data_IF_187092691160
#
_entry.id   IF_187092691160
#
_cell.length_a   1.000
_cell.length_b   1.000
_cell.length_c   1.000
_cell.angle_alpha   90.00
_cell.angle_beta   90.00
_cell.angle_gamma   90.00
#
_symmetry.space_group_name_H-M   'P 1'
#
loop_
_entity.id
_entity.type
_entity.pdbx_description
1 polymer ?
#
# COMPACT_ATOMS: atom_id res chain seq x y z
N UNK A 1 5.42 -3.52 20.47
CA UNK A 1 6.21 -3.04 19.42
C UNK A 1 5.12 -1.58 19.10
N UNK A 2 5.83 -0.65 18.80
CA UNK A 2 5.41 0.69 18.78
C UNK A 2 5.44 1.26 17.52
N UNK A 3 3.52 1.04 17.01
CA UNK A 3 2.76 1.11 15.78
C UNK A 3 3.57 2.74 14.88
N UNK A 4 3.65 3.66 15.65
CA UNK A 4 4.75 4.85 15.24
C UNK A 4 6.06 4.82 14.65
N UNK A 5 6.68 3.81 15.10
CA UNK A 5 7.99 3.44 14.70
C UNK A 5 8.24 2.50 13.55
N UNK A 6 7.45 2.11 13.36
CA UNK A 6 7.55 1.44 11.88
C UNK A 6 6.88 2.33 10.80
N UNK A 7 5.98 3.24 10.47
CA UNK A 7 5.78 4.13 10.07
C UNK A 7 6.46 5.01 9.75
N UNK A 8 7.85 5.13 10.34
CA UNK A 8 9.11 6.07 10.18
C UNK A 8 10.32 5.29 9.43
N UNK A 9 10.12 3.87 9.60
CA UNK A 9 10.88 3.71 8.69
C UNK A 9 10.95 3.26 7.70
N UNK A 10 9.53 3.12 7.19
CA UNK A 10 9.16 3.20 5.42
C UNK A 10 9.93 4.43 4.86
N UNK A 11 9.52 5.51 5.22
CA UNK A 11 9.80 6.81 4.93
C UNK A 11 11.35 7.10 4.72
N UNK A 12 12.19 6.19 5.98
CA UNK A 12 13.43 6.84 6.05
C UNK A 12 14.19 5.76 4.87
N UNK A 13 13.75 4.29 4.95
CA UNK A 13 13.74 3.58 3.49
C UNK A 13 13.56 4.07 2.08
N UNK A 14 12.68 4.84 1.97
CA UNK A 14 12.43 5.14 0.90
C UNK A 14 13.56 6.09 0.34
N UNK A 15 13.55 6.87 1.32
CA UNK A 15 14.50 7.97 1.08
C UNK A 15 16.28 7.73 1.17
N UNK A 16 16.67 6.65 1.62
CA UNK A 16 17.66 5.74 1.76
C UNK A 16 17.72 5.06 0.18
N UNK A 17 17.11 4.60 -0.44
CA UNK A 17 16.45 3.91 -2.00
C UNK A 17 16.80 4.85 -3.01
N UNK A 18 16.01 5.72 -3.02
CA UNK A 18 16.05 6.61 -3.71
C UNK A 18 16.66 7.97 -3.92
N UNK A 19 17.59 8.34 -3.13
CA UNK A 19 18.09 9.69 -2.60
C UNK A 19 19.75 9.17 -2.48
N UNK A 20 19.71 8.23 -1.26
CA UNK A 20 21.42 7.80 -0.95
C UNK A 20 21.74 6.59 -1.82
N UNK A 21 21.06 5.50 -2.20
CA UNK A 21 21.81 4.74 -2.93
C UNK A 21 21.86 3.39 -1.81
N UNK A 22 21.78 3.58 -0.64
CA UNK A 22 21.90 2.70 0.21
C UNK A 22 21.04 2.01 1.15
N UNK A 23 21.34 0.87 1.58
CA UNK A 23 19.82 0.54 2.67
C UNK A 23 20.79 -0.31 3.83
N UNK A 24 20.46 0.31 5.10
CA UNK A 24 21.12 -0.12 6.58
C UNK A 24 19.92 -0.92 7.72
N UNK A 25 20.51 -1.77 8.16
CA UNK A 25 19.53 -2.15 9.13
C UNK A 25 18.54 -0.83 10.03
N UNK A 26 17.28 -1.60 10.23
CA UNK A 26 16.65 -0.81 10.93
C UNK A 26 17.21 -0.18 12.36
N UNK A 27 18.48 -0.49 12.82
CA UNK A 27 19.04 -0.24 14.02
C UNK A 27 19.82 1.22 13.63
N UNK A 28 20.33 0.98 12.54
CA UNK A 28 21.32 2.02 11.89
C UNK A 28 20.59 3.26 11.41
N UNK A 29 19.68 3.16 10.46
CA UNK A 29 18.90 4.08 10.06
C UNK A 29 17.58 4.79 11.63
N UNK A 30 17.59 4.38 12.65
CA UNK A 30 17.41 5.06 13.73
C UNK A 30 17.40 6.51 13.70
N UNK A 31 19.01 7.06 13.75
CA UNK A 31 19.16 8.32 14.17
C UNK A 31 18.38 9.17 12.53
N UNK A 32 18.34 8.88 11.31
CA UNK A 32 17.40 9.55 10.84
C UNK A 32 16.19 9.65 10.92
N UNK A 33 15.55 8.20 11.37
CA UNK A 33 13.82 8.30 11.88
C UNK A 33 13.95 9.27 12.74
N UNK A 34 14.67 9.24 13.64
CA UNK A 34 14.73 10.16 15.57
C UNK A 34 14.37 11.69 14.34
N UNK A 35 15.19 12.41 13.47
CA UNK A 35 15.01 13.88 12.96
C UNK A 35 13.90 13.72 12.02
N UNK A 36 13.79 12.63 11.32
CA UNK A 36 12.78 12.90 10.83
C UNK A 36 11.23 12.81 11.28
N UNK A 37 11.10 12.21 12.45
CA UNK A 37 9.86 12.66 13.16
C UNK A 37 9.93 13.40 13.96
N UNK A 38 10.82 14.29 13.94
CA UNK A 38 11.45 15.41 15.22
C UNK A 38 11.56 15.40 16.64
N UNK A 39 11.90 14.00 16.87
CA UNK A 39 12.39 13.54 18.35
C UNK A 39 13.48 13.81 18.69
N UNK A 40 14.57 14.92 18.02
CA UNK A 40 15.30 15.69 18.27
C UNK A 40 15.35 16.72 17.66
N UNK A 41 15.48 17.94 18.55
CA UNK A 41 15.77 19.30 17.88
C UNK A 41 16.76 19.81 17.16
N UNK A 42 16.64 20.03 15.92
CA UNK A 42 17.50 20.18 14.84
C UNK A 42 17.53 21.27 14.20
N UNK A 43 16.41 22.30 14.97
CA UNK A 43 16.13 23.71 14.13
C UNK A 43 17.74 24.67 14.27
N UNK A 44 17.92 25.39 13.16
CA UNK A 44 19.24 26.02 12.62
C UNK A 44 20.86 25.01 13.60
N UNK A 45 20.63 23.89 13.05
CA UNK A 45 21.76 22.85 13.68
C UNK A 45 22.53 21.94 12.55
N UNK A 46 23.62 22.22 12.01
CA UNK A 46 24.09 21.14 11.61
C UNK A 46 24.35 19.90 12.35
N UNK A 47 23.88 18.85 11.43
CA UNK A 47 23.40 17.65 12.25
C UNK A 47 23.93 16.39 11.02
N UNK A 48 24.42 15.50 11.51
CA UNK A 48 25.15 14.05 11.25
C UNK A 48 24.54 13.18 11.57
N UNK A 49 23.90 12.44 10.83
CA UNK A 49 23.39 10.64 10.99
C UNK A 49 23.81 9.90 10.61
N UNK A 50 24.45 9.37 11.29
CA UNK A 50 25.50 8.21 10.97
C UNK A 50 24.56 7.17 10.45
N UNK A 51 24.67 6.43 9.38
CA UNK A 51 23.87 5.18 8.91
C UNK A 51 25.10 4.09 9.50
N UNK A 52 24.61 3.49 9.69
CA UNK A 52 25.81 1.79 10.15
C UNK A 52 24.75 0.67 10.31
N UNK A 53 25.55 -0.85 10.06
CA UNK A 53 25.20 -1.73 9.95
C UNK A 53 24.21 -2.33 8.65
N UNK A 54 24.28 -3.56 8.22
CA UNK A 54 23.75 -3.72 6.87
C UNK A 54 23.44 -5.68 6.87
N UNK A 55 23.37 -5.58 7.86
CA UNK A 55 22.63 -6.85 8.38
C UNK A 55 21.02 -7.32 8.84
N UNK A 56 20.32 -7.15 7.29
CA UNK A 56 18.94 -6.48 6.58
C UNK A 56 18.48 -7.36 5.73
N UNK A 57 17.32 -7.96 6.12
CA UNK A 57 17.05 -9.65 5.04
C UNK A 57 15.98 -8.73 3.83
N UNK A 58 16.07 -9.10 3.06
CA UNK A 58 15.61 -8.56 1.87
C UNK A 58 14.43 -8.72 2.21
N UNK A 59 13.58 -9.91 2.63
CA UNK A 59 12.57 -9.87 3.01
C UNK A 59 11.59 -9.03 3.94
N UNK A 60 12.32 -8.34 4.53
CA UNK A 60 11.92 -7.68 5.44
C UNK A 60 11.98 -6.35 5.05
N UNK A 61 12.91 -6.01 4.02
CA UNK A 61 12.67 -4.56 2.94
C UNK A 61 11.32 -4.57 2.23
N UNK A 62 11.23 -5.90 1.42
CA UNK A 62 9.92 -5.57 0.82
C UNK A 62 8.79 -5.46 2.05
N UNK A 63 8.97 -6.27 2.90
CA UNK A 63 7.94 -5.83 4.22
C UNK A 63 7.68 -4.29 4.71
N UNK A 64 8.64 -3.82 4.55
CA UNK A 64 8.80 -2.32 4.95
C UNK A 64 8.22 -1.26 3.60
N UNK A 65 8.77 -1.67 2.70
CA UNK A 65 8.07 -0.98 1.00
C UNK A 65 7.14 -1.28 1.24
N UNK A 66 6.07 -2.46 1.50
CA UNK A 66 4.75 -2.95 1.13
C UNK A 66 4.20 -1.64 2.24
N UNK A 67 4.47 -1.60 3.27
CA UNK A 67 3.62 -1.11 4.42
C UNK A 67 4.02 0.74 4.45
N UNK A 68 4.65 0.91 3.33
CA UNK A 68 5.18 2.54 3.06
C UNK A 68 3.87 2.99 1.88
N UNK A 69 4.11 2.03 1.27
CA UNK A 69 2.79 2.13 0.13
C UNK A 69 1.07 2.00 0.77
N UNK A 70 0.99 1.36 1.73
CA UNK A 70 -0.23 1.39 2.46
C UNK A 70 -0.14 2.24 3.29
N UNK A 71 0.55 3.02 4.02
CA UNK A 71 0.72 4.52 4.80
C UNK A 71 0.36 5.58 4.09
N UNK A 72 0.59 5.57 2.70
CA UNK A 72 0.75 6.29 1.77
C UNK A 72 -0.51 6.44 0.79
N UNK A 73 -1.14 5.61 1.23
CA UNK A 73 -2.91 5.66 0.69
C UNK A 73 -2.22 4.93 -1.00
N UNK A 74 -1.39 4.56 -1.53
CA UNK A 74 -1.18 4.05 -2.77
C UNK A 74 -1.18 2.34 -2.95
N UNK A 75 -1.82 1.77 -1.89
CA UNK A 75 -2.36 0.54 -2.19
C UNK A 75 -3.78 0.42 -1.43
N UNK A 76 -4.72 0.21 -2.52
CA UNK A 76 -6.14 0.16 -2.63
C UNK A 76 -6.73 -1.40 -2.69
N UNK A 77 -7.03 -2.21 -1.25
CA UNK A 77 -7.36 -3.34 -1.42
C UNK A 77 -9.03 -3.54 -1.23
N UNK A 78 -9.76 -3.92 -1.79
CA UNK A 78 -11.54 -3.93 -1.84
C UNK A 78 -11.97 -5.03 -2.54
N UNK A 79 -12.97 -5.41 -1.96
CA UNK A 79 -13.73 -6.69 -2.38
C UNK A 79 -15.14 -6.09 -3.52
N UNK A 80 -15.21 -6.54 -4.59
CA UNK A 80 -16.51 -6.64 -5.24
C UNK A 80 -17.32 -7.85 -5.33
N UNK A 81 -18.43 -8.29 -5.48
CA UNK A 81 -19.18 -8.96 -5.32
C UNK A 81 -19.91 -8.72 -6.94
N UNK A 82 -19.86 -10.19 -7.75
CA UNK A 82 -20.23 -10.33 -9.01
C UNK A 82 -21.28 -11.56 -9.16
N UNK A 83 -22.04 -11.34 -10.50
CA UNK A 83 -22.35 -12.65 -11.02
C UNK A 83 -21.39 -13.33 -11.55
N UNK A 84 -21.58 -14.86 -11.13
CA UNK A 84 -20.61 -15.59 -11.62
C UNK A 84 -20.61 -15.93 -13.08
N UNK A 85 -20.65 -15.16 -14.32
CA UNK A 85 -20.67 -15.27 -15.68
C UNK A 85 -19.77 -14.80 -16.19
N UNK A 86 -19.74 -15.33 -17.35
CA UNK A 86 -18.59 -15.38 -18.37
C UNK A 86 -18.76 -13.57 -18.60
N UNK A 87 -17.62 -12.68 -18.63
CA UNK A 87 -17.20 -11.37 -19.03
C UNK A 87 -17.51 -10.73 -17.90
N UNK A 88 -17.71 -10.70 -16.67
CA UNK A 88 -18.39 -9.97 -15.45
C UNK A 88 -16.80 -10.00 -14.83
N UNK A 89 -16.05 -10.48 -14.92
CA UNK A 89 -14.68 -10.34 -13.96
C UNK A 89 -13.67 -9.49 -15.37
N UNK A 90 -13.97 -9.55 -16.13
CA UNK A 90 -13.23 -9.22 -17.83
C UNK A 90 -13.77 -7.19 -17.87
N UNK A 91 -15.15 -6.67 -16.98
CA UNK A 91 -15.83 -5.62 -17.24
C UNK A 91 -15.21 -5.10 -16.12
N UNK A 92 -15.13 -5.87 -15.19
CA UNK A 92 -14.70 -5.05 -13.65
C UNK A 92 -13.13 -4.61 -14.00
N UNK A 93 -12.55 -5.60 -14.27
CA UNK A 93 -11.18 -5.35 -14.57
C UNK A 93 -10.27 -4.27 -15.51
N UNK A 94 -11.44 -4.12 -16.51
CA UNK A 94 -11.34 -2.77 -17.75
C UNK A 94 -11.71 -1.39 -16.59
N UNK A 95 -12.89 -1.80 -16.37
CA UNK A 95 -13.39 -0.05 -15.54
C UNK A 95 -12.63 0.28 -14.96
N UNK A 96 -11.89 -0.62 -13.98
CA UNK A 96 -10.94 0.11 -13.05
C UNK A 96 -9.27 0.01 -14.13
N UNK A 97 -9.10 -0.57 -14.88
CA UNK A 97 -8.33 0.22 -15.74
C UNK A 97 -8.20 1.24 -16.40
N UNK A 98 -9.33 1.95 -16.66
CA UNK A 98 -10.20 3.01 -17.02
C UNK A 98 -9.81 4.38 -16.11
N UNK A 99 -9.91 3.78 -15.19
CA UNK A 99 -10.03 4.79 -14.00
C UNK A 99 -8.29 4.76 -13.50
N UNK A 100 -7.47 4.42 -14.37
CA UNK A 100 -5.72 4.71 -14.29
C UNK A 100 -5.62 4.15 -12.70
N UNK A 101 -6.04 2.87 -12.29
CA UNK A 101 -5.55 2.16 -11.34
C UNK A 101 -4.76 1.08 -11.81
N UNK A 102 -3.24 0.33 -11.50
CA UNK A 102 -2.35 -0.42 -11.44
C UNK A 102 -3.08 -1.68 -11.09
N UNK A 103 -3.36 -2.72 -11.75
CA UNK A 103 -3.63 -3.63 -10.82
C UNK A 103 -2.88 -4.80 -10.42
N UNK A 104 -2.47 -5.40 -9.27
CA UNK A 104 -1.42 -6.18 -8.43
C UNK A 104 -1.77 -7.36 -8.29
N UNK A 105 -3.08 -7.32 -7.88
CA UNK A 105 -3.61 -9.11 -7.62
C UNK A 105 -5.19 -9.38 -7.95
N UNK A 106 -5.71 -10.12 -8.04
CA UNK A 106 -6.97 -10.36 -8.31
C UNK A 106 -7.04 -11.85 -7.76
N UNK A 107 -8.02 -12.16 -6.58
CA UNK A 107 -8.38 -13.18 -6.47
C UNK A 107 -10.21 -13.66 -6.28
N UNK A 108 -10.27 -14.64 -6.86
CA UNK A 108 -12.01 -14.95 -6.95
C UNK A 108 -12.60 -16.27 -6.12
N UNK A 109 -13.12 -15.59 -5.30
CA UNK A 109 -13.58 -16.31 -4.06
C UNK A 109 -15.25 -16.52 -4.41
N UNK A 110 -15.25 -18.13 -4.29
CA UNK A 110 -17.26 -18.62 -4.42
C UNK A 110 -17.41 -19.32 -3.19
N UNK A 111 -16.16 -19.14 -2.21
CA UNK A 111 -16.72 -19.80 -1.03
C UNK A 111 -16.97 -18.76 0.00
N UNK A 112 -16.76 -17.49 -0.04
CA UNK A 112 -17.39 -16.54 0.97
C UNK A 112 -18.64 -16.70 1.45
N UNK A 113 -18.92 -16.95 2.61
CA UNK A 113 -20.51 -16.93 3.79
C UNK A 113 -21.60 -15.49 3.19
N UNK A 114 -22.49 -16.19 2.50
CA UNK A 114 -23.51 -15.38 2.53
C UNK A 114 -23.46 -14.39 1.02
N UNK A 115 -23.17 -15.10 0.04
CA UNK A 115 -23.48 -14.99 -1.56
C UNK A 115 -24.48 -15.85 -1.66
N UNK A 116 -24.98 -15.51 -2.59
CA UNK A 116 -25.91 -15.98 -3.86
C UNK A 116 -25.30 -17.42 -4.61
N UNK A 117 -25.93 -18.34 -4.82
CA UNK A 117 -25.41 -19.47 -5.72
C UNK A 117 -24.55 -18.70 -6.57
N UNK A 118 -25.16 -17.74 -7.10
CA UNK A 118 -24.85 -17.34 -8.57
C UNK A 118 -23.72 -16.32 -8.68
N UNK A 119 -23.16 -15.85 -7.16
CA UNK A 119 -22.34 -14.56 -6.99
C UNK A 119 -21.01 -15.20 -6.72
N UNK A 120 -20.23 -14.20 -6.84
CA UNK A 120 -18.69 -14.18 -6.28
C UNK A 120 -18.31 -13.15 -5.69
N UNK A 121 -17.35 -13.47 -4.87
CA UNK A 121 -16.59 -12.14 -4.37
C UNK A 121 -15.16 -12.34 -5.12
N UNK A 122 -14.51 -11.17 -5.47
CA UNK A 122 -13.46 -10.97 -6.15
C UNK A 122 -12.83 -9.81 -5.38
N UNK A 123 -11.96 -10.23 -4.79
CA UNK A 123 -10.68 -9.65 -3.86
C UNK A 123 -9.73 -8.78 -4.96
N UNK A 124 -9.58 -7.50 -5.27
CA UNK A 124 -8.68 -6.65 -5.99
C UNK A 124 -7.76 -6.02 -5.07
N UNK A 125 -6.19 -6.26 -5.17
CA UNK A 125 -5.34 -5.17 -4.97
C UNK A 125 -4.59 -4.46 -6.06
N UNK A 126 -4.85 -3.47 -5.50
CA UNK A 126 -4.30 -2.29 -7.28
C UNK A 126 -3.34 -1.16 -6.31
N UNK A 127 -2.55 -0.78 -6.99
CA UNK A 127 -1.59 0.88 -7.00
C UNK A 127 -2.77 1.67 -7.61
N UNK A 128 -2.70 2.99 -6.27
CA UNK A 128 -3.49 4.03 -7.30
C UNK A 128 -2.45 5.40 -6.63
N UNK A 129 -2.08 6.55 -7.67
CA UNK A 129 -1.33 7.91 -7.21
C UNK A 129 -2.18 8.23 -5.79
N UNK A 130 -2.62 7.78 -5.22
CA UNK A 130 -2.70 8.63 -3.41
C UNK A 130 -4.38 8.29 -3.10
N UNK A 131 -4.51 8.92 -2.00
CA UNK A 131 -5.55 8.76 -0.82
C UNK A 131 -6.85 9.18 -2.10
N UNK A 132 -6.66 10.27 -3.06
CA UNK A 132 -7.85 11.15 -3.45
C UNK A 132 -8.44 10.28 -4.74
N UNK A 133 -7.29 9.87 -5.45
CA UNK A 133 -7.23 8.74 -6.52
C UNK A 133 -8.07 7.78 -5.88
N UNK A 134 -7.61 6.92 -4.95
CA UNK A 134 -8.41 5.38 -4.19
C UNK A 134 -9.50 6.12 -4.47
N UNK A 135 -10.33 7.07 -3.42
CA UNK A 135 -11.68 7.29 -3.15
C UNK A 135 -12.31 7.52 -4.44
N UNK A 136 -11.82 7.97 -5.73
CA UNK A 136 -12.57 8.31 -6.65
C UNK A 136 -12.59 7.23 -7.30
N UNK A 137 -11.22 6.29 -7.13
CA UNK A 137 -12.14 4.74 -7.84
C UNK A 137 -13.10 3.86 -7.16
N UNK A 138 -12.78 3.85 -5.88
CA UNK A 138 -14.34 3.42 -5.35
C UNK A 138 -15.54 3.90 -5.36
N UNK A 139 -15.52 5.14 -5.66
CA UNK A 139 -16.52 6.13 -6.11
C UNK A 139 -17.16 5.67 -7.09
N UNK A 140 -16.23 5.54 -8.15
CA UNK A 140 -16.53 5.20 -9.62
C UNK A 140 -17.63 3.87 -9.68
N UNK A 141 -16.74 3.02 -9.30
CA UNK A 141 -17.13 1.61 -9.29
C UNK A 141 -18.70 1.64 -8.53
N UNK A 142 -18.83 2.35 -7.08
CA UNK A 142 -19.99 2.44 -6.94
C UNK A 142 -21.11 3.25 -7.34
N UNK A 143 -21.05 3.81 -8.21
CA UNK A 143 -21.69 4.55 -9.37
C UNK A 143 -22.31 3.62 -10.47
N UNK A 144 -21.26 3.27 -10.50
CA UNK A 144 -21.25 1.99 -11.98
C UNK A 144 -22.13 0.74 -11.84
N UNK A 145 -22.58 0.96 -10.23
CA UNK A 145 -23.73 0.13 -10.07
C UNK A 145 -22.59 -1.18 -9.04
N UNK A 146 -21.26 -1.45 -8.72
CA UNK A 146 -20.54 -2.76 -8.07
C UNK A 146 -21.33 -2.26 -6.61
N UNK A 147 -20.98 -3.52 -6.10
CA UNK A 147 -21.12 -3.30 -4.82
C UNK A 147 -19.84 -3.62 -4.58
N UNK A 148 -19.35 -2.45 -3.24
CA UNK A 148 -17.64 -2.62 -3.28
C UNK A 148 -17.51 -2.42 -1.66
N UNK A 149 -16.66 -3.54 -0.94
CA UNK A 149 -16.58 -3.66 0.07
C UNK A 149 -15.31 -3.24 0.41
N UNK A 150 -14.93 -2.19 1.36
CA UNK A 150 -13.16 -1.79 1.18
C UNK A 150 -12.72 -2.67 2.84
N UNK A 151 -11.51 -3.47 2.34
CA UNK A 151 -11.05 -4.59 3.38
C UNK A 151 -9.59 -3.50 4.20
#
# INVERSE_FOLDING_TARGET
RDPEMSRGLGDVYKRQMERCKQIVEPSGAAPVAAVLKGKVDVKGKNVVCLLSGGNIDVSFIQCIIEQGLVSRHRRLRFTVTLLDRPGSLGKLLNDIAALGANILSVEHDRLTAGLNPNEIDVHVSCEVGGKEHGDHVLDQLIQTGYHVKID
#
